data_IF_345392132241
#
_entry.id   IF_345392132241
#
_cell.length_a   1.000
_cell.length_b   1.000
_cell.length_c   1.000
_cell.angle_alpha   90.00
_cell.angle_beta   90.00
_cell.angle_gamma   90.00
#
_symmetry.space_group_name_H-M   'P 1'
#
loop_
_entity.id
_entity.type
_entity.pdbx_description
1 polymer ?
#
# COMPACT_ATOMS: atom_id res chain seq x y z
N UNK A 1 -54.61 -29.17 -1.91
CA UNK A 1 -54.57 -28.65 -0.47
C UNK A 1 -54.12 -29.57 -0.12
N UNK A 2 -52.48 -29.52 1.00
CA UNK A 2 -52.27 -28.74 0.89
C UNK A 2 -50.56 -28.95 1.61
N UNK A 3 -49.20 -28.69 1.11
CA UNK A 3 -47.88 -29.43 1.95
C UNK A 3 -47.42 -28.68 2.75
N UNK A 4 -47.61 -29.19 3.83
CA UNK A 4 -47.28 -28.66 4.95
C UNK A 4 -45.92 -29.43 5.51
N UNK A 5 -44.42 -29.07 4.98
CA UNK A 5 -43.35 -29.38 5.41
C UNK A 5 -42.75 -28.12 6.15
N UNK A 6 -42.85 -28.46 7.23
CA UNK A 6 -42.24 -27.62 7.88
C UNK A 6 -40.33 -28.25 7.50
N UNK A 7 -39.66 -27.68 7.08
CA UNK A 7 -38.45 -27.90 6.88
C UNK A 7 -37.87 -26.33 8.09
N UNK A 8 -37.68 -26.36 9.48
CA UNK A 8 -36.76 -25.34 10.17
C UNK A 8 -35.47 -25.29 9.32
N UNK A 9 -35.80 -24.27 8.79
CA UNK A 9 -34.34 -23.50 8.38
C UNK A 9 -33.57 -23.23 9.55
N UNK A 10 -32.71 -23.85 10.28
CA UNK A 10 -31.54 -23.24 10.65
C UNK A 10 -31.04 -22.10 10.13
N UNK A 11 -30.95 -21.35 10.83
CA UNK A 11 -30.32 -19.65 10.16
C UNK A 11 -28.77 -19.91 10.39
N UNK A 12 -28.34 -20.30 9.72
CA UNK A 12 -26.57 -20.40 9.32
C UNK A 12 -26.40 -18.98 9.27
N UNK A 13 -24.99 -18.31 10.33
CA UNK A 13 -24.58 -17.53 10.14
C UNK A 13 -24.20 -16.69 8.68
N UNK A 14 -24.97 -15.78 8.22
CA UNK A 14 -24.06 -14.80 7.11
C UNK A 14 -23.74 -13.66 7.83
N UNK A 15 -22.42 -13.92 8.56
CA UNK A 15 -21.70 -12.89 8.78
C UNK A 15 -20.74 -13.14 7.77
N UNK A 16 -21.15 -12.26 6.53
CA UNK A 16 -20.89 -12.12 5.36
C UNK A 16 -20.30 -10.37 5.51
N UNK A 17 -18.73 -10.69 5.64
CA UNK A 17 -18.28 -9.08 5.32
C UNK A 17 -18.87 -8.36 3.92
N UNK A 18 -19.82 -7.22 4.14
CA UNK A 18 -19.98 -6.39 3.37
C UNK A 18 -18.91 -6.23 2.49
N UNK A 19 -19.26 -6.44 1.15
CA UNK A 19 -17.85 -5.83 -0.11
C UNK A 19 -18.32 -4.31 -0.25
N UNK A 20 -17.75 -3.81 0.12
CA UNK A 20 -17.65 -2.11 -0.41
C UNK A 20 -16.84 -1.31 -1.18
N UNK A 21 -17.45 -0.47 -2.46
CA UNK A 21 -17.29 0.20 -4.23
C UNK A 21 -16.59 1.09 -3.36
N UNK A 22 -15.53 1.76 -3.46
CA UNK A 22 -14.79 3.37 -3.22
C UNK A 22 -14.31 3.72 -4.30
N UNK A 23 -14.44 4.85 -4.71
CA UNK A 23 -14.18 5.47 -5.88
C UNK A 23 -12.77 6.26 -4.97
N UNK A 24 -11.60 6.50 -5.94
CA UNK A 24 -10.41 6.28 -5.58
C UNK A 24 -10.42 7.97 -5.89
N UNK A 25 -9.70 9.07 -5.47
CA UNK A 25 -9.57 10.57 -5.73
C UNK A 25 -8.45 10.61 -6.91
N UNK A 26 -8.70 11.44 -7.83
CA UNK A 26 -8.23 11.48 -9.24
C UNK A 26 -6.50 11.94 -8.47
N UNK A 27 -5.46 11.78 -9.24
CA UNK A 27 -3.91 12.07 -8.69
C UNK A 27 -2.95 11.01 -8.17
N UNK A 28 -4.02 10.01 -7.73
CA UNK A 28 -3.15 8.98 -7.64
C UNK A 28 -2.56 8.33 -8.65
N UNK A 29 -1.14 7.52 -8.70
CA UNK A 29 -0.10 7.20 -9.70
C UNK A 29 -0.82 5.81 -10.02
N UNK A 30 -1.31 4.99 -11.14
CA UNK A 30 -1.92 3.66 -11.41
C UNK A 30 -1.35 2.94 -11.01
N UNK A 31 0.60 3.14 -11.20
CA UNK A 31 0.88 2.03 -10.88
C UNK A 31 1.46 2.57 -8.93
N UNK A 32 0.85 3.03 -8.20
CA UNK A 32 0.57 3.05 -6.60
C UNK A 32 -0.38 1.93 -6.74
N UNK A 33 -1.88 2.78 -7.13
CA UNK A 33 -2.95 1.67 -7.31
C UNK A 33 -2.80 0.37 -7.29
N UNK A 34 -2.47 0.09 -8.22
CA UNK A 34 -1.80 -1.43 -8.73
C UNK A 34 -0.98 -2.31 -7.64
N UNK A 35 -0.25 -1.58 -6.89
CA UNK A 35 0.08 -2.00 -6.05
C UNK A 35 -0.26 -2.38 -4.61
N UNK A 36 -1.39 -1.37 -4.38
CA UNK A 36 -2.50 -0.93 -3.19
C UNK A 36 -2.98 -2.38 -3.13
N UNK A 37 -3.75 -2.86 -4.29
CA UNK A 37 -4.82 -4.04 -4.99
C UNK A 37 -3.81 -5.06 -4.75
N UNK A 38 -2.25 -5.27 -4.98
CA UNK A 38 -1.15 -6.51 -4.88
C UNK A 38 -1.64 -6.61 -3.27
N UNK A 39 -0.88 -5.66 -2.47
CA UNK A 39 -0.66 -5.49 -1.06
C UNK A 39 -1.77 -6.04 0.06
N UNK A 40 -2.79 -5.38 -0.15
CA UNK A 40 -4.56 -5.13 0.66
C UNK A 40 -5.23 -6.00 0.15
N UNK A 41 -4.99 -6.81 -1.08
CA UNK A 41 -5.54 -8.03 -1.72
C UNK A 41 -7.30 -7.44 -1.69
N UNK A 42 -7.51 -5.77 -2.29
CA UNK A 42 -8.64 -5.36 -3.35
C UNK A 42 -9.05 -5.82 -4.38
N UNK A 43 -9.95 -5.30 -4.98
CA UNK A 43 -10.50 -5.57 -6.52
C UNK A 43 -10.19 -4.19 -7.08
N UNK A 44 -9.64 -4.26 -8.24
CA UNK A 44 -9.10 -2.63 -8.69
C UNK A 44 -9.84 -2.65 -9.70
N UNK A 45 -10.52 -1.49 -10.58
CA UNK A 45 -11.11 -0.99 -11.76
C UNK A 45 -11.16 0.37 -12.43
N UNK A 46 -11.12 0.48 -13.63
CA UNK A 46 -11.96 1.98 -13.90
C UNK A 46 -12.75 1.53 -14.63
N UNK A 47 -13.71 2.44 -13.90
CA UNK A 47 -15.22 3.02 -14.12
C UNK A 47 -15.35 4.25 -15.06
N UNK A 48 -16.08 4.19 -16.08
CA UNK A 48 -16.68 5.01 -17.19
C UNK A 48 -18.03 5.95 -16.40
N UNK A 49 -17.82 7.47 -15.87
CA UNK A 49 -19.41 8.12 -15.72
C UNK A 49 -19.84 8.34 -16.78
N UNK A 50 -20.88 7.81 -17.29
CA UNK A 50 -21.58 8.04 -18.85
C UNK A 50 -22.48 9.61 -18.47
N UNK A 51 -22.23 10.24 -17.39
CA UNK A 51 -22.93 11.94 -17.11
C UNK A 51 -21.48 12.65 -17.61
N UNK A 52 -20.42 12.32 -16.81
CA UNK A 52 -19.08 13.53 -17.26
C UNK A 52 -18.74 12.80 -18.23
N UNK A 53 -18.45 11.64 -19.24
CA UNK A 53 -17.63 11.37 -20.30
C UNK A 53 -16.22 11.01 -19.40
N UNK A 54 -16.31 10.60 -17.98
CA UNK A 54 -14.66 10.57 -17.50
C UNK A 54 -14.79 9.04 -16.78
N UNK A 55 -13.10 8.89 -16.92
CA UNK A 55 -13.11 7.16 -16.20
C UNK A 55 -12.46 7.89 -14.71
N UNK A 56 -12.76 7.11 -14.14
CA UNK A 56 -12.53 7.64 -12.90
C UNK A 56 -12.27 5.58 -11.97
N UNK A 57 -11.08 5.41 -11.00
CA UNK A 57 -10.55 4.22 -10.37
C UNK A 57 -11.40 4.06 -9.20
N UNK A 58 -11.71 2.80 -9.36
CA UNK A 58 -12.65 2.19 -7.88
C UNK A 58 -11.50 0.94 -7.64
N UNK A 59 -11.88 0.98 -5.96
CA UNK A 59 -11.10 0.07 -5.23
C UNK A 59 -12.47 -0.66 -4.67
N UNK A 60 -12.16 -1.94 -4.85
CA UNK A 60 -13.69 -2.80 -4.18
C UNK A 60 -13.30 -3.97 -2.87
N UNK A 61 -13.52 -3.95 -1.75
CA UNK A 61 -12.82 -5.07 -0.71
C UNK A 61 -14.08 -4.56 0.59
N UNK A 62 -13.56 -5.48 1.60
CA UNK A 62 -14.00 -5.03 2.48
C UNK A 62 -13.52 -4.15 3.62
N UNK A 63 -14.68 -3.45 4.70
CA UNK A 63 -14.26 -2.22 5.29
C UNK A 63 -12.72 -1.95 5.71
N UNK A 64 -12.60 -3.15 6.48
CA UNK A 64 -11.06 -2.87 7.12
C UNK A 64 -10.16 -3.09 6.16
N UNK A 65 -10.15 -3.96 4.63
CA UNK A 65 -9.13 -3.84 3.67
C UNK A 65 -8.81 -1.87 3.21
N UNK A 66 -10.35 -1.67 3.04
CA UNK A 66 -10.64 -0.63 2.84
C UNK A 66 -9.78 1.03 3.41
N UNK A 67 -9.89 0.54 4.58
CA UNK A 67 -9.38 1.46 5.98
C UNK A 67 -7.49 1.04 5.87
N UNK A 68 -7.15 -0.29 5.87
CA UNK A 68 -5.72 -0.45 5.22
C UNK A 68 -5.32 0.11 4.11
N UNK A 69 -6.09 0.16 3.19
CA UNK A 69 -5.83 0.89 1.26
C UNK A 69 -5.57 2.44 1.96
N UNK A 70 -6.16 3.18 2.59
CA UNK A 70 -5.92 4.53 3.05
C UNK A 70 -4.69 4.73 4.03
N UNK A 71 -4.43 3.96 4.67
CA UNK A 71 -3.31 4.19 5.76
C UNK A 71 -1.97 3.81 4.64
N UNK A 72 -2.13 3.26 3.63
CA UNK A 72 -1.26 2.82 2.37
C UNK A 72 -1.01 4.19 1.95
N UNK A 73 -1.98 4.41 1.52
CA UNK A 73 -1.68 5.60 0.54
C UNK A 73 -0.90 6.92 1.07
N UNK A 74 -1.04 7.01 2.47
CA UNK A 74 -0.40 8.05 3.10
C UNK A 74 1.04 7.66 3.30
N UNK A 75 0.98 6.09 3.85
CA UNK A 75 2.39 5.73 3.96
C UNK A 75 3.10 5.87 2.51
N UNK A 76 2.94 5.16 1.79
CA UNK A 76 3.65 5.23 0.57
C UNK A 76 4.03 6.65 -0.26
N UNK A 77 3.51 7.40 -0.07
CA UNK A 77 3.10 9.01 -0.29
C UNK A 77 4.47 9.48 0.76
N UNK A 78 4.44 9.26 1.62
CA UNK A 78 5.27 10.11 2.77
C UNK A 78 6.65 9.18 2.65
N UNK A 79 7.01 7.97 2.61
CA UNK A 79 8.18 7.07 1.95
C UNK A 79 8.66 7.59 0.87
N UNK A 80 7.69 7.88 -0.40
CA UNK A 80 8.33 8.74 -1.62
C UNK A 80 8.80 9.72 -1.12
N UNK A 81 8.28 10.73 -0.43
CA UNK A 81 9.33 12.24 -0.56
C UNK A 81 10.04 12.06 0.58
N UNK A 82 10.37 11.29 1.44
CA UNK A 82 11.70 11.04 2.25
C UNK A 82 13.20 10.11 1.85
N UNK A 83 12.59 8.95 0.59
CA UNK A 83 13.29 8.26 -0.18
C UNK A 83 13.95 9.00 -1.15
N UNK A 84 13.44 10.22 -1.41
CA UNK A 84 13.42 11.14 -2.34
C UNK A 84 14.72 12.39 -1.94
N UNK A 85 14.67 12.55 -0.69
CA UNK A 85 15.55 13.14 0.38
C UNK A 85 16.58 12.73 -0.02
N UNK A 86 16.55 11.51 0.68
CA UNK A 86 17.99 10.56 0.70
C UNK A 86 18.41 10.23 -0.32
N UNK A 87 17.74 9.94 -1.64
CA UNK A 87 18.48 9.81 -2.85
C UNK A 87 19.13 11.00 -3.26
N UNK A 88 18.81 12.24 -3.19
CA UNK A 88 19.58 13.45 -3.66
C UNK A 88 20.86 13.86 -2.88
N UNK A 89 20.51 13.42 -1.39
CA UNK A 89 22.02 13.38 -0.33
C UNK A 89 22.68 11.89 -0.96
N UNK A 90 22.15 11.16 -1.35
CA UNK A 90 23.49 10.08 -1.63
C UNK A 90 23.56 10.31 -3.18
N UNK A 91 23.15 10.73 -3.93
CA UNK A 91 23.81 11.54 -4.89
C UNK A 91 24.58 12.77 -5.15
N UNK A 92 24.35 13.47 -4.23
CA UNK A 92 25.25 14.23 -3.86
C UNK A 92 26.52 13.75 -3.27
N UNK A 93 26.62 12.87 -2.39
CA UNK A 93 27.59 12.64 -1.89
C UNK A 93 28.44 11.02 -2.48
N UNK A 94 27.87 10.43 -3.77
CA UNK A 94 28.11 9.56 -5.18
C UNK A 94 28.23 8.16 -4.28
N UNK A 95 27.26 8.30 -2.94
CA UNK A 95 27.11 6.79 -1.89
C UNK A 95 25.67 5.78 -2.46
N UNK A 96 25.82 4.71 -1.70
CA UNK A 96 25.03 3.84 -2.15
C UNK A 96 24.34 4.06 -0.84
N UNK A 97 22.83 3.34 -0.73
CA UNK A 97 22.52 3.50 0.69
C UNK A 97 21.21 1.95 1.05
N UNK A 98 22.12 1.70 2.32
CA UNK A 98 21.23 0.20 2.63
C UNK A 98 19.85 0.68 3.37
N UNK A 99 18.80 0.38 3.05
CA UNK A 99 17.23 0.26 4.03
C UNK A 99 17.33 -0.68 4.37
N UNK A 100 16.75 -0.91 6.31
CA UNK A 100 16.66 -2.10 7.03
C UNK A 100 15.47 -1.36 8.07
N UNK A 101 14.73 -2.37 7.86
CA UNK A 101 13.61 -2.34 9.41
C UNK A 101 13.35 -3.13 9.93
N UNK A 102 12.88 -3.23 11.06
CA UNK A 102 12.56 -5.08 12.02
C UNK A 102 10.96 -4.90 11.63
N UNK A 103 10.40 -3.98 10.89
CA UNK A 103 8.81 -4.36 9.86
C UNK A 103 8.85 -5.12 9.01
N UNK A 104 8.89 -6.53 9.05
CA UNK A 104 8.52 -6.99 7.69
C UNK A 104 7.07 -6.21 6.64
N UNK A 105 6.76 -5.74 6.91
CA UNK A 105 5.23 -4.86 6.55
C UNK A 105 6.09 -3.61 5.62
N UNK A 106 7.07 -3.00 6.76
CA UNK A 106 6.99 -1.85 5.77
C UNK A 106 8.31 -2.28 4.89
N UNK A 107 9.23 -3.15 5.07
CA UNK A 107 9.96 -3.68 4.17
C UNK A 107 9.64 -4.20 3.01
N UNK A 108 8.48 -4.77 3.06
CA UNK A 108 7.83 -4.71 1.62
C UNK A 108 7.28 -3.93 0.85
N UNK A 109 6.68 -2.71 1.98
CA UNK A 109 6.27 -0.87 0.75
C UNK A 109 7.59 -0.35 0.50
N UNK A 110 8.91 -0.17 1.46
CA UNK A 110 9.68 0.29 1.03
C UNK A 110 10.58 -0.21 -0.59
N UNK A 111 10.46 -2.01 -0.99
CA UNK A 111 10.61 -2.79 -2.21
C UNK A 111 9.88 -1.69 -3.14
N UNK A 112 8.42 -1.76 -2.89
CA UNK A 112 7.72 -0.53 -3.76
C UNK A 112 7.82 1.06 -3.91
N UNK A 113 8.19 1.73 -3.07
CA UNK A 113 8.39 2.88 -2.50
C UNK A 113 9.69 2.98 -3.94
N UNK A 114 10.97 2.28 -3.20
CA UNK A 114 12.23 2.70 -3.81
C UNK A 114 12.24 2.86 -5.58
N UNK A 115 11.34 2.17 -6.19
CA UNK A 115 11.04 1.64 -7.58
C UNK A 115 10.39 3.23 -8.02
N UNK A 116 9.77 3.66 -7.42
CA UNK A 116 9.25 5.03 -7.60
C UNK A 116 10.04 6.08 -7.76
N UNK A 117 10.99 6.15 -7.06
CA UNK A 117 12.02 7.55 -6.94
C UNK A 117 13.02 7.68 -7.70
N UNK A 118 13.40 8.87 -9.02
CA UNK A 118 14.59 8.89 -9.31
C UNK A 118 15.70 8.20 -8.31
N UNK A 119 16.55 8.07 -9.18
CA UNK A 119 17.90 7.19 -8.02
C UNK A 119 17.68 5.68 -7.82
N UNK A 120 16.53 5.15 -7.68
CA UNK A 120 16.58 3.63 -7.39
C UNK A 120 17.52 3.04 -7.28
N UNK A 121 18.32 3.15 -8.35
CA UNK A 121 19.61 2.23 -8.38
C UNK A 121 20.59 2.44 -7.54
N UNK A 122 20.10 2.68 -6.62
CA UNK A 122 21.24 3.65 -5.29
C UNK A 122 21.23 2.76 -4.30
N UNK A 123 19.38 2.47 -4.34
CA UNK A 123 19.02 1.79 -2.99
C UNK A 123 18.91 0.35 -2.80
N UNK A 124 19.49 -0.21 -1.71
CA UNK A 124 19.70 -1.85 -1.40
C UNK A 124 18.65 -1.90 -0.24
N UNK A 125 17.37 -2.42 0.24
CA UNK A 125 16.95 -3.29 1.14
C UNK A 125 17.36 -4.29 1.53
N UNK A 126 17.53 -4.35 2.44
CA UNK A 126 18.28 -5.51 3.58
C UNK A 126 17.72 -6.24 4.47
N UNK A 127 17.83 -7.62 4.66
CA UNK A 127 17.23 -8.53 5.54
C UNK A 127 17.65 -8.34 6.81
N UNK A 128 18.90 -8.07 6.93
CA UNK A 128 19.51 -8.27 8.28
C UNK A 128 20.20 -6.97 8.53
N UNK A 129 20.45 -6.77 9.55
CA UNK A 129 20.71 -5.44 10.06
C UNK A 129 22.34 -5.10 10.00
N UNK A 130 22.76 -3.83 9.87
CA UNK A 130 24.14 -4.10 9.40
C UNK A 130 24.81 -3.96 10.70
N UNK A 131 25.77 -4.25 10.74
CA UNK A 131 26.97 -4.34 12.30
C UNK A 131 27.18 -2.51 11.70
N UNK A 132 26.93 -1.69 13.31
CA UNK A 132 27.24 -0.14 13.05
C UNK A 132 26.23 0.48 13.42
N UNK A 133 25.93 2.39 13.23
CA UNK A 133 25.28 2.96 13.66
C UNK A 133 24.69 3.32 12.19
N UNK A 134 23.12 2.87 12.20
CA UNK A 134 22.71 3.55 10.93
C UNK A 134 21.11 4.23 11.72
N UNK A 135 21.22 5.74 10.70
CA UNK A 135 20.29 6.69 10.96
C UNK A 135 18.84 6.49 11.03
N UNK A 136 18.24 6.60 12.12
CA UNK A 136 16.76 5.80 11.89
C UNK A 136 15.90 7.21 11.86
N UNK A 137 15.07 6.55 10.89
CA UNK A 137 13.77 7.62 10.05
C UNK A 137 12.93 7.18 10.91
N UNK A 138 11.90 7.66 10.85
CA UNK A 138 10.26 7.81 11.33
C UNK A 138 9.46 8.22 10.20
N UNK A 139 8.78 7.51 9.80
CA UNK A 139 7.63 7.95 8.86
C UNK A 139 6.27 7.55 9.03
N UNK A 140 5.20 8.07 9.46
CA UNK A 140 3.61 7.76 10.30
C UNK A 140 4.02 6.80 11.19
N UNK A 141 4.79 7.05 12.39
CA UNK A 141 5.01 6.32 13.68
C UNK A 141 5.99 4.92 13.15
N UNK A 142 6.02 4.50 11.88
CA UNK A 142 6.72 3.60 11.48
C UNK A 142 8.19 3.96 11.50
N UNK A 143 9.19 2.76 11.78
CA UNK A 143 10.39 3.40 11.40
C UNK A 143 11.48 2.23 10.82
N UNK A 144 12.60 2.82 10.14
CA UNK A 144 13.43 2.39 9.22
C UNK A 144 15.12 2.92 9.27
N UNK A 145 15.80 2.10 9.30
CA UNK A 145 17.65 2.87 9.33
C UNK A 145 18.07 2.89 8.13
N UNK A 146 18.85 3.97 7.75
CA UNK A 146 19.39 4.49 6.40
C UNK A 146 20.88 4.20 6.94
N UNK A 147 21.46 3.46 6.39
CA UNK A 147 23.13 3.01 6.10
C UNK A 147 24.01 3.74 5.05
N UNK A 148 25.07 3.97 5.15
CA UNK A 148 26.11 3.96 3.77
C UNK A 148 27.00 2.94 3.96
#
# INVERSE_FOLDING_TARGET
>A
MEIDRTIENENENENSEQVIEVPLPPGLPQSVIGRLACVCNIGYEIKKDEMMDREYPVITGTQEQLDYVKDYIFLFTELKLTLREISRLARRFKTDVKLYTDDDELQYVLGFAVQDVSGRDRFEIIMERPEGEGEKIVVLEREFFVYL
#
